data_IF_322963360364
#
_entry.id   IF_322963360364
#
_cell.length_a   1.000
_cell.length_b   1.000
_cell.length_c   1.000
_cell.angle_alpha   90.00
_cell.angle_beta   90.00
_cell.angle_gamma   90.00
#
_symmetry.space_group_name_H-M   'P 1'
#
loop_
_entity.id
_entity.type
_entity.pdbx_description
1 polymer ?
#
# COMPACT_ATOMS: atom_id res chain seq x y z
N UNK A 1 15.29 -20.26 8.51
CA UNK A 1 13.99 -19.62 9.26
C UNK A 1 14.32 -18.26 7.66
N UNK A 2 13.25 -18.81 7.10
CA UNK A 2 13.37 -17.48 5.57
C UNK A 2 12.17 -16.05 6.73
N UNK A 3 12.85 -15.60 6.68
CA UNK A 3 12.11 -14.09 6.53
C UNK A 3 10.68 -14.51 5.17
N UNK A 4 9.72 -14.06 6.26
CA UNK A 4 8.02 -14.07 5.57
C UNK A 4 8.56 -12.90 4.63
N UNK A 5 8.75 -11.97 3.39
CA UNK A 5 8.55 -11.19 3.08
C UNK A 5 7.53 -10.77 2.35
N UNK A 6 6.43 -9.75 2.73
CA UNK A 6 5.10 -9.61 3.05
C UNK A 6 5.60 -9.70 0.77
N UNK A 7 4.89 -10.00 0.21
CA UNK A 7 4.53 -9.96 -1.79
C UNK A 7 3.30 -8.95 -2.00
N UNK A 8 3.81 -8.69 -3.48
CA UNK A 8 2.88 -7.53 -3.79
C UNK A 8 1.37 -8.24 -3.93
N UNK A 9 1.15 -9.32 -4.23
CA UNK A 9 -0.14 -10.26 -4.17
C UNK A 9 -0.73 -10.27 -2.98
N UNK A 10 0.13 -10.30 -2.28
CA UNK A 10 -0.75 -10.10 -0.26
C UNK A 10 -0.96 -8.97 -0.08
N UNK A 11 -0.45 -8.13 -0.67
CA UNK A 11 -0.89 -6.50 -0.49
C UNK A 11 -2.06 -6.30 -1.18
N UNK A 12 -2.40 -6.92 -2.41
CA UNK A 12 -4.07 -6.52 -3.05
C UNK A 12 -4.65 -7.90 -2.43
N UNK A 13 -4.54 -8.52 -2.01
CA UNK A 13 -5.69 -10.04 -1.18
C UNK A 13 -6.26 -9.32 0.00
N UNK A 14 -5.58 -8.77 0.86
CA UNK A 14 -5.61 -7.92 2.21
C UNK A 14 -6.00 -6.32 1.30
N UNK A 15 -6.39 -5.38 0.43
CA UNK A 15 -6.55 -4.19 0.05
C UNK A 15 -8.14 -4.80 -0.21
N UNK A 16 -8.12 -6.15 -1.03
CA UNK A 16 -9.64 -6.55 -1.20
C UNK A 16 -10.64 -6.67 -0.38
N UNK A 17 -9.86 -7.34 0.67
CA UNK A 17 -10.35 -8.16 1.99
C UNK A 17 -10.78 -6.81 3.09
N UNK A 18 -9.73 -5.71 2.54
CA UNK A 18 -10.49 -4.12 3.40
C UNK A 18 -11.52 -3.43 2.68
N UNK A 19 -11.79 -3.37 1.43
CA UNK A 19 -12.62 -2.67 1.14
C UNK A 19 -14.01 -3.61 1.14
N UNK A 20 -13.88 -5.22 1.43
CA UNK A 20 -15.14 -5.51 1.46
C UNK A 20 -15.53 -6.21 2.73
N UNK A 21 -14.52 -5.84 3.55
CA UNK A 21 -14.99 -6.49 5.10
C UNK A 21 -14.25 -5.18 5.64
N UNK A 22 -14.58 -4.11 5.70
CA UNK A 22 -13.81 -2.97 6.71
C UNK A 22 -13.84 -3.17 8.08
N UNK A 23 -14.62 -4.01 8.58
CA UNK A 23 -14.14 -4.87 10.17
C UNK A 23 -13.02 -5.77 10.54
N UNK A 24 -12.97 -6.73 9.17
CA UNK A 24 -11.81 -7.72 9.60
C UNK A 24 -10.37 -7.41 9.79
N UNK A 25 -10.06 -6.58 9.48
CA UNK A 25 -8.88 -5.68 10.47
C UNK A 25 -8.44 -4.33 9.81
N UNK A 26 -7.76 -3.46 10.81
CA UNK A 26 -7.44 -2.24 11.22
C UNK A 26 -6.44 -1.61 9.61
N UNK A 27 -7.00 -0.23 9.23
CA UNK A 27 -5.96 0.19 8.38
C UNK A 27 -4.53 -0.10 8.72
N UNK A 28 -4.27 0.20 10.33
CA UNK A 28 -3.17 0.14 10.73
C UNK A 28 -2.39 -1.25 10.42
N UNK A 29 -3.04 -2.21 10.33
CA UNK A 29 -2.61 -3.68 10.29
C UNK A 29 -2.52 -3.40 8.41
N UNK A 30 -2.91 -3.01 8.13
CA UNK A 30 -2.86 -3.20 6.45
C UNK A 30 -1.48 -2.02 6.60
N UNK A 31 -1.33 -0.63 6.89
CA UNK A 31 -0.17 -0.25 6.89
C UNK A 31 1.12 -0.75 7.12
N UNK A 32 1.25 -1.35 8.06
CA UNK A 32 2.37 -2.30 8.71
C UNK A 32 2.84 -3.53 7.79
N UNK A 33 1.69 -3.83 7.22
CA UNK A 33 2.15 -5.02 6.04
C UNK A 33 2.77 -4.11 4.68
N UNK A 34 2.44 -2.70 4.52
CA UNK A 34 3.09 -2.30 3.48
C UNK A 34 4.43 -2.11 3.64
N UNK A 35 4.49 -1.65 5.02
CA UNK A 35 5.70 -1.42 5.90
C UNK A 35 6.80 -2.10 5.49
N UNK A 36 6.51 -3.96 5.72
CA UNK A 36 7.10 -5.22 5.82
C UNK A 36 7.52 -5.19 4.49
N UNK A 37 6.46 -5.16 3.25
CA UNK A 37 6.69 -5.45 1.55
C UNK A 37 7.71 -3.50 1.17
N UNK A 38 7.86 -3.01 1.74
CA UNK A 38 8.40 -1.74 1.27
C UNK A 38 9.67 -2.05 2.17
N UNK A 39 10.21 -2.76 2.93
CA UNK A 39 11.59 -3.17 3.45
C UNK A 39 12.22 -3.96 3.28
N UNK A 40 11.29 -4.83 2.92
CA UNK A 40 11.80 -6.25 2.18
C UNK A 40 12.57 -6.08 0.68
N UNK A 41 12.32 -4.84 -0.01
CA UNK A 41 12.74 -4.72 -1.28
C UNK A 41 14.05 -3.99 -1.65
N UNK A 42 14.89 -3.77 -2.43
CA UNK A 42 16.42 -3.32 -2.43
C UNK A 42 16.00 -2.06 -2.65
N UNK A 43 17.19 -0.79 -2.51
CA UNK A 43 17.17 0.23 -2.58
C UNK A 43 16.55 1.14 -3.57
N UNK A 44 16.91 0.14 -4.54
CA UNK A 44 16.66 1.24 -5.95
C UNK A 44 15.38 1.30 -6.17
N UNK A 45 14.32 0.07 -5.64
CA UNK A 45 12.86 -0.24 -5.63
C UNK A 45 12.13 0.42 -4.39
N UNK A 46 12.73 0.99 -3.29
CA UNK A 46 12.59 1.72 -2.22
C UNK A 46 12.25 3.11 -2.62
N UNK A 47 13.16 3.56 -3.48
CA UNK A 47 13.33 4.97 -3.70
C UNK A 47 12.50 5.21 -5.13
N UNK A 48 11.77 4.27 -5.71
CA UNK A 48 11.40 4.25 -7.33
C UNK A 48 9.84 4.86 -6.88
N UNK A 49 9.03 5.38 -7.71
CA UNK A 49 7.66 6.52 -7.28
C UNK A 49 7.18 5.06 -7.48
N UNK A 50 5.94 5.60 -6.93
CA UNK A 50 4.70 4.49 -6.83
C UNK A 50 3.76 5.50 -6.77
N UNK A 51 2.54 5.77 -7.85
CA UNK A 51 1.59 6.99 -7.83
C UNK A 51 0.10 6.33 -8.75
N UNK A 52 -0.40 6.87 -8.23
CA UNK A 52 -2.12 7.35 -9.31
C UNK A 52 -2.15 8.45 -9.97
N UNK A 53 -2.60 8.26 -11.08
CA UNK A 53 -3.27 9.76 -12.21
C UNK A 53 -4.52 9.40 -12.22
N UNK A 54 -5.57 10.15 -11.90
CA UNK A 54 -6.93 10.62 -12.20
C UNK A 54 -7.63 11.85 -12.57
N UNK A 55 -8.61 11.52 -12.86
CA UNK A 55 -9.06 12.80 -13.43
C UNK A 55 -9.42 14.77 -12.73
N UNK A 56 -8.87 14.62 -11.53
CA UNK A 56 -8.66 15.63 -10.34
C UNK A 56 -6.95 15.94 -10.01
N UNK A 57 -6.47 15.11 -10.93
CA UNK A 57 -4.69 15.41 -10.50
C UNK A 57 -4.32 13.99 -10.01
N UNK A 58 -3.02 13.47 -9.81
CA UNK A 58 -2.25 12.28 -9.64
C UNK A 58 -1.40 12.89 -8.16
N UNK A 59 -1.17 11.89 -7.34
CA UNK A 59 -0.25 11.49 -6.41
C UNK A 59 0.99 10.93 -6.50
N UNK A 60 2.23 11.00 -7.03
CA UNK A 60 3.13 10.10 -6.65
C UNK A 60 4.36 10.54 -5.60
N UNK A 61 4.36 9.54 -4.80
CA UNK A 61 4.90 9.49 -3.87
C UNK A 61 6.20 8.05 -3.95
N UNK A 62 7.34 8.44 -3.02
CA UNK A 62 8.42 7.10 -3.29
C UNK A 62 8.08 6.10 -2.36
N UNK A 63 8.28 4.81 -2.44
CA UNK A 63 7.75 3.30 -2.27
C UNK A 63 7.84 3.69 -0.93
N UNK A 64 9.14 3.81 -0.23
CA UNK A 64 9.69 4.29 1.01
C UNK A 64 8.60 4.99 2.13
N UNK A 65 7.70 6.13 0.91
CA UNK A 65 7.39 7.13 1.81
C UNK A 65 5.61 6.68 2.00
N UNK A 66 5.50 5.68 1.34
CA UNK A 66 3.85 5.05 1.20
C UNK A 66 3.48 4.72 2.76
N UNK A 67 3.93 3.54 3.88
CA UNK A 67 3.72 3.64 4.98
C UNK A 67 3.10 4.95 5.59
N UNK A 68 3.47 5.62 6.02
CA UNK A 68 3.39 7.34 6.25
C UNK A 68 2.29 7.91 5.43
N UNK A 69 2.60 8.09 4.51
CA UNK A 69 1.24 8.60 3.15
C UNK A 69 0.54 8.01 3.44
N UNK A 70 0.21 6.71 3.74
CA UNK A 70 -1.02 5.71 4.00
C UNK A 70 -1.85 6.15 4.94
N UNK A 71 -1.08 6.55 6.04
CA UNK A 71 -1.39 7.27 7.59
C UNK A 71 -1.94 8.51 7.89
N UNK A 72 -1.56 9.51 7.36
CA UNK A 72 -1.89 10.62 6.48
C UNK A 72 -2.90 10.97 5.73
N UNK A 73 -2.98 10.76 4.67
CA UNK A 73 -3.72 10.89 3.83
C UNK A 73 -4.52 9.60 3.40
N UNK A 74 -6.05 10.18 4.14
CA UNK A 74 -7.11 9.18 3.74
C UNK A 74 -7.31 8.87 2.15
N UNK A 75 -7.36 10.01 1.62
CA UNK A 75 -7.67 9.90 0.15
C UNK A 75 -6.90 9.07 -0.63
N UNK A 76 -5.42 9.32 -0.15
CA UNK A 76 -4.76 8.78 -1.16
C UNK A 76 -4.89 7.38 -0.82
N UNK A 77 -5.36 7.01 0.33
CA UNK A 77 -5.09 5.91 0.99
C UNK A 77 -6.59 4.99 0.19
N UNK A 78 -7.38 5.53 0.37
CA UNK A 78 -8.49 4.92 -0.51
C UNK A 78 -8.36 4.66 -1.99
N UNK A 79 -7.63 5.66 -2.15
CA UNK A 79 -7.46 5.11 -3.73
C UNK A 79 -6.68 4.27 -4.34
N UNK A 80 -5.34 4.21 -3.33
CA UNK A 80 -4.15 3.43 -3.74
C UNK A 80 -4.78 1.80 -2.99
N UNK A 81 -5.72 1.73 -2.15
CA UNK A 81 -6.54 0.39 -1.53
C UNK A 81 -7.15 -0.03 -3.25
N UNK A 82 -8.07 1.10 -3.84
CA UNK A 82 -8.88 0.80 -5.11
C UNK A 82 -7.74 -0.05 -6.38
N UNK A 83 -6.80 0.71 -6.29
CA UNK A 83 -5.70 0.01 -7.60
C UNK A 83 -5.31 -1.00 -7.02
N UNK A 84 -4.57 -1.20 -5.84
CA UNK A 84 -4.48 -2.57 -5.22
C UNK A 84 -5.30 -3.88 -5.69
N UNK A 85 -6.52 -3.30 -5.42
CA UNK A 85 -7.85 -4.18 -5.41
C UNK A 85 -8.05 -4.27 -6.97
N UNK A 86 -7.61 -3.65 -7.89
CA UNK A 86 -7.99 -3.56 -9.60
C UNK A 86 -9.09 -3.08 -9.55
N UNK A 87 -9.95 -2.06 -8.91
CA UNK A 87 -11.34 -1.04 -9.06
C UNK A 87 -10.77 0.28 -9.24
#
# INVERSE_FOLDING_TARGET
MGALTVTFEELQQLARALLERPFAFSVEDFVRKVEEWVEGQPEHLRESLIGYFGPGGGRVVKRKELPQVLREDPEFRVRFLRFLAGR
#
